data_IF_534772457587
#
_entry.id   IF_534772457587
#
_cell.length_a   1.000
_cell.length_b   1.000
_cell.length_c   1.000
_cell.angle_alpha   90.00
_cell.angle_beta   90.00
_cell.angle_gamma   90.00
#
_symmetry.space_group_name_H-M   'P 1'
#
loop_
_entity.id
_entity.type
_entity.pdbx_description
1 polymer ?
#
# COMPACT_ATOMS: atom_id res chain seq x y z
N UNK A 1 -7.56 -8.75 -0.14
CA UNK A 1 -8.81 -8.04 -0.65
C UNK A 1 -8.64 -6.86 -1.04
N UNK A 2 -9.21 -6.36 -2.10
CA UNK A 2 -9.29 -5.13 -3.16
C UNK A 2 -10.21 -4.32 -2.49
N UNK A 3 -10.16 -3.02 -2.36
CA UNK A 3 -11.18 -2.59 -1.99
C UNK A 3 -11.33 -1.52 -3.00
N UNK A 4 -12.33 -1.04 -3.05
CA UNK A 4 -13.02 0.66 -4.00
C UNK A 4 -13.81 1.39 -3.44
N UNK A 5 -13.25 2.42 -3.23
CA UNK A 5 -13.97 2.91 -2.51
C UNK A 5 -14.87 4.30 -3.58
N UNK A 6 -16.04 3.99 -3.78
CA UNK A 6 -16.93 5.03 -4.31
C UNK A 6 -18.08 5.76 -3.63
N UNK A 7 -17.75 7.55 -3.34
CA UNK A 7 -18.74 7.98 -2.84
C UNK A 7 -20.17 7.57 -3.62
N UNK A 8 -20.61 6.88 -3.11
CA UNK A 8 -22.85 7.03 -3.80
C UNK A 8 -23.35 7.72 -2.90
N UNK A 9 -23.97 8.33 -4.04
CA UNK A 9 -25.67 8.88 -3.22
C UNK A 9 -26.63 7.37 -3.16
N UNK A 10 -26.33 6.76 -1.97
CA UNK A 10 -27.73 5.84 -1.63
C UNK A 10 -28.76 6.39 -2.33
N UNK A 11 -29.15 5.58 -3.49
CA UNK A 11 -30.44 5.46 -4.59
C UNK A 11 -30.86 4.12 -4.26
N UNK A 12 -32.05 4.00 -3.72
CA UNK A 12 -32.89 2.99 -3.41
C UNK A 12 -33.05 2.09 -5.28
N UNK A 13 -33.16 1.10 -5.61
CA UNK A 13 -33.70 0.45 -6.83
C UNK A 13 -34.02 -0.58 -6.35
N UNK A 14 -35.50 -0.76 -6.62
CA UNK A 14 -36.04 -1.73 -6.73
C UNK A 14 -36.19 -3.14 -7.26
N UNK A 15 -35.61 -4.25 -6.27
CA UNK A 15 -35.37 -5.61 -6.54
C UNK A 15 -36.69 -6.43 -8.05
N UNK A 16 -37.54 -5.00 -7.73
CA UNK A 16 -38.49 -5.91 -8.98
C UNK A 16 -38.33 -6.28 -10.56
N UNK A 17 -38.41 -7.25 -11.20
CA UNK A 17 -37.83 -6.73 -12.61
C UNK A 17 -38.50 -6.14 -13.23
N UNK A 18 -37.70 -5.63 -14.28
CA UNK A 18 -37.58 -4.79 -15.19
C UNK A 18 -38.10 -4.86 -16.49
N UNK A 19 -39.37 -4.60 -17.29
CA UNK A 19 -39.66 -4.79 -18.35
C UNK A 19 -38.20 -4.17 -19.30
N UNK A 20 -37.83 -5.42 -20.15
CA UNK A 20 -37.02 -4.81 -20.48
C UNK A 20 -35.45 -5.24 -20.30
N UNK A 21 -35.34 -5.63 -18.77
CA UNK A 21 -33.92 -6.20 -18.39
C UNK A 21 -33.60 -7.48 -19.30
N UNK A 22 -32.77 -7.27 -19.79
CA UNK A 22 -31.91 -8.36 -20.41
C UNK A 22 -31.41 -9.69 -19.10
N UNK A 23 -31.55 -10.74 -19.30
CA UNK A 23 -31.47 -11.92 -18.84
C UNK A 23 -30.12 -12.20 -19.02
N UNK A 24 -29.31 -12.23 -17.76
CA UNK A 24 -28.12 -11.92 -18.14
C UNK A 24 -27.58 -13.31 -17.97
N UNK A 25 -28.66 -14.35 -17.17
CA UNK A 25 -27.44 -15.75 -16.84
C UNK A 25 -27.51 -16.15 -17.88
N UNK A 26 -27.63 -16.18 -19.16
CA UNK A 26 -27.19 -16.55 -20.55
C UNK A 26 -25.72 -16.50 -21.03
N UNK A 27 -25.76 -15.23 -20.62
CA UNK A 27 -24.60 -14.42 -20.47
C UNK A 27 -23.20 -15.10 -19.78
N UNK A 28 -23.31 -14.80 -18.32
CA UNK A 28 -22.85 -14.92 -17.43
C UNK A 28 -22.36 -16.85 -17.56
N UNK A 29 -23.20 -17.92 -17.96
CA UNK A 29 -23.00 -19.35 -18.40
C UNK A 29 -22.03 -19.36 -19.59
N UNK A 30 -22.03 -18.26 -20.50
CA UNK A 30 -21.14 -18.60 -21.95
C UNK A 30 -19.66 -18.18 -21.35
N UNK A 31 -19.88 -17.12 -20.92
CA UNK A 31 -18.55 -16.48 -20.19
C UNK A 31 -18.10 -17.59 -18.92
N UNK A 32 -18.61 -17.97 -18.53
CA UNK A 32 -18.18 -18.75 -17.68
C UNK A 32 -17.58 -20.47 -18.07
N UNK A 33 -17.87 -20.45 -18.97
CA UNK A 33 -17.52 -21.76 -19.63
C UNK A 33 -16.39 -21.42 -20.32
N UNK A 34 -16.21 -19.89 -21.09
CA UNK A 34 -14.89 -19.70 -21.53
C UNK A 34 -13.84 -19.83 -20.17
N UNK A 35 -13.91 -18.93 -19.18
CA UNK A 35 -13.17 -18.96 -18.05
C UNK A 35 -12.60 -20.73 -17.46
N UNK A 36 -13.67 -21.58 -17.64
CA UNK A 36 -13.24 -23.04 -17.31
C UNK A 36 -12.43 -23.68 -18.27
N UNK A 37 -12.72 -23.42 -19.88
CA UNK A 37 -11.58 -23.52 -20.64
C UNK A 37 -10.36 -23.11 -20.90
N UNK A 38 -10.14 -21.64 -20.18
CA UNK A 38 -8.80 -20.79 -19.72
C UNK A 38 -8.47 -21.64 -18.75
N UNK A 39 -8.60 -21.82 -17.82
CA UNK A 39 -8.11 -22.77 -16.61
C UNK A 39 -7.85 -24.16 -16.90
N UNK A 40 -8.73 -24.97 -17.30
CA UNK A 40 -7.71 -26.20 -18.13
C UNK A 40 -7.02 -26.09 -19.16
N UNK A 41 -6.82 -25.45 -19.92
CA UNK A 41 -5.97 -25.00 -21.00
C UNK A 41 -4.56 -24.60 -20.31
N UNK A 42 -4.94 -23.76 -18.98
CA UNK A 42 -3.60 -23.41 -17.92
C UNK A 42 -2.97 -24.74 -16.43
N UNK A 43 -4.19 -25.53 -17.03
CA UNK A 43 -3.78 -26.52 -16.05
C UNK A 43 -2.60 -27.58 -17.19
N UNK A 44 -3.20 -27.71 -18.00
CA UNK A 44 -2.45 -28.67 -19.49
C UNK A 44 -1.34 -28.10 -19.65
N UNK A 45 -0.97 -26.93 -19.48
CA UNK A 45 0.17 -26.21 -20.25
C UNK A 45 0.36 -25.18 -19.01
N UNK A 46 1.10 -25.74 -17.78
CA UNK A 46 1.63 -24.90 -17.06
C UNK A 46 2.92 -23.85 -17.53
N UNK A 47 2.57 -22.19 -17.21
CA UNK A 47 3.74 -21.47 -17.85
C UNK A 47 3.91 -20.82 -16.75
N UNK A 48 5.30 -20.31 -17.23
CA UNK A 48 5.73 -19.50 -15.79
C UNK A 48 5.62 -18.08 -16.73
N UNK A 49 5.46 -16.80 -15.90
CA UNK A 49 5.54 -15.66 -16.66
C UNK A 49 6.43 -14.75 -16.09
N UNK A 50 7.34 -14.37 -17.03
CA UNK A 50 8.48 -13.89 -17.05
C UNK A 50 8.49 -12.49 -17.45
N UNK A 51 8.97 -11.55 -15.95
CA UNK A 51 9.24 -9.64 -16.22
C UNK A 51 10.56 -9.35 -16.23
N UNK A 52 10.47 -8.82 -17.14
CA UNK A 52 11.67 -8.12 -17.89
C UNK A 52 12.74 -7.20 -16.57
N UNK A 53 13.89 -7.08 -16.92
CA UNK A 53 14.32 -6.31 -15.60
C UNK A 53 13.80 -4.70 -15.42
N UNK A 54 13.98 -3.99 -16.97
CA UNK A 54 13.27 -3.25 -16.92
C UNK A 54 11.37 -2.77 -15.70
N UNK A 55 10.49 -3.96 -16.44
CA UNK A 55 9.66 -4.36 -15.32
C UNK A 55 9.65 -4.45 -13.76
N UNK A 56 10.52 -5.10 -13.51
CA UNK A 56 11.33 -5.16 -11.74
C UNK A 56 11.95 -4.09 -11.80
N UNK A 57 12.79 -3.40 -12.39
CA UNK A 57 13.10 -1.95 -11.82
C UNK A 57 11.97 -0.78 -11.58
N UNK A 58 11.38 -0.71 -12.03
CA UNK A 58 10.19 0.06 -12.26
C UNK A 58 8.97 -0.37 -11.08
N UNK A 59 8.93 -1.23 -11.14
CA UNK A 59 7.93 -1.61 -9.95
C UNK A 59 8.79 -1.63 -8.36
N UNK A 60 9.94 -1.99 -8.42
CA UNK A 60 10.59 -1.40 -6.92
C UNK A 60 10.17 -0.19 -7.00
N UNK A 61 11.24 0.59 -7.89
CA UNK A 61 11.32 1.98 -7.22
C UNK A 61 9.59 2.73 -7.49
N UNK A 62 8.70 2.28 -7.51
CA UNK A 62 7.30 2.72 -7.79
C UNK A 62 7.19 2.53 -6.18
N UNK A 63 7.12 1.32 -5.37
CA UNK A 63 6.69 0.85 -4.80
C UNK A 63 7.59 1.29 -3.26
N UNK A 64 8.75 1.27 -3.48
CA UNK A 64 9.86 1.61 -2.60
C UNK A 64 9.17 3.55 -2.25
N UNK A 65 9.20 4.39 -3.15
CA UNK A 65 8.35 6.06 -3.20
C UNK A 65 7.13 5.78 -2.62
N UNK A 66 6.15 4.65 -2.89
CA UNK A 66 5.02 4.66 -2.25
C UNK A 66 5.59 4.42 -0.61
N UNK A 67 6.32 3.26 -0.60
CA UNK A 67 6.14 2.78 1.21
C UNK A 67 7.06 4.16 1.91
N UNK A 68 8.08 4.33 1.36
CA UNK A 68 8.83 6.23 1.90
C UNK A 68 7.63 7.38 2.05
N UNK A 69 6.52 7.10 1.33
CA UNK A 69 5.87 8.13 1.77
C UNK A 69 4.90 7.63 2.64
N UNK A 70 4.52 6.37 2.78
CA UNK A 70 3.60 6.30 4.16
C UNK A 70 4.23 5.85 5.16
N UNK A 71 5.90 5.58 5.30
CA UNK A 71 6.45 5.42 6.31
C UNK A 71 6.69 6.50 7.65
N UNK A 72 6.95 7.82 6.65
CA UNK A 72 7.08 9.07 6.68
C UNK A 72 6.00 9.53 7.86
N UNK A 73 4.92 8.46 7.32
CA UNK A 73 3.59 8.95 8.95
C UNK A 73 3.58 8.02 9.92
N UNK A 74 4.94 7.33 10.04
CA UNK A 74 4.93 6.42 11.43
C UNK A 74 3.93 4.93 11.13
N UNK A 75 3.39 4.58 10.43
CA UNK A 75 2.00 3.95 10.66
C UNK A 75 2.86 2.33 9.96
N UNK A 76 2.90 1.23 11.18
CA UNK A 76 3.07 0.13 10.38
C UNK A 76 1.94 -0.91 9.17
N UNK A 77 0.67 -0.32 9.64
CA UNK A 77 -0.72 -0.80 9.00
C UNK A 77 -0.88 -0.46 7.95
N UNK A 78 -0.26 0.96 7.25
CA UNK A 78 -0.38 1.57 5.74
C UNK A 78 0.72 0.88 4.92
N UNK A 79 2.22 1.13 5.67
CA UNK A 79 2.94 0.33 5.34
C UNK A 79 2.88 -1.66 4.57
N UNK A 80 2.36 -2.21 5.54
CA UNK A 80 1.52 -3.36 4.66
C UNK A 80 0.68 -3.12 3.96
N UNK A 81 0.03 -2.29 3.37
CA UNK A 81 -1.01 -1.80 2.33
C UNK A 81 -0.08 -2.10 1.53
N UNK A 82 0.90 -0.99 1.43
CA UNK A 82 1.72 -0.94 0.00
C UNK A 82 2.54 -1.63 -0.23
N UNK A 83 3.09 -3.13 0.43
CA UNK A 83 3.79 -4.35 0.49
C UNK A 83 2.66 -5.09 -0.25
N UNK A 84 1.74 -5.36 0.35
CA UNK A 84 0.62 -6.18 -0.04
C UNK A 84 -0.15 -5.61 -1.70
N UNK A 85 -0.18 -4.20 -2.16
CA UNK A 85 -0.55 -3.92 -3.53
C UNK A 85 0.56 -4.51 -4.57
N UNK A 86 1.65 -3.95 -3.69
CA UNK A 86 3.00 -4.43 -4.95
C UNK A 86 3.14 -5.53 -4.77
N UNK A 87 2.37 -6.55 -4.14
CA UNK A 87 2.59 -8.59 -4.89
C UNK A 87 1.32 -8.25 -5.76
N UNK A 88 0.08 -7.36 -5.54
CA UNK A 88 -1.24 -7.61 -6.33
C UNK A 88 -0.73 -7.17 -7.65
N UNK A 89 -0.02 -6.11 -7.83
CA UNK A 89 0.56 -5.58 -9.05
C UNK A 89 0.94 -6.78 -10.16
N UNK A 90 2.04 -7.67 -9.73
CA UNK A 90 2.55 -8.58 -10.18
C UNK A 90 1.68 -9.68 -10.59
N UNK A 91 0.52 -9.91 -9.75
CA UNK A 91 -0.32 -11.20 -9.77
C UNK A 91 -0.96 -10.64 -11.05
N UNK A 92 -1.78 -9.23 -10.64
CA UNK A 92 -2.58 -8.80 -11.85
C UNK A 92 -1.61 -9.18 -13.39
N UNK A 93 -0.37 -8.45 -13.46
CA UNK A 93 0.38 -8.16 -14.53
C UNK A 93 0.18 -10.06 -14.99
N UNK A 94 0.83 -11.05 -14.14
CA UNK A 94 0.55 -12.63 -14.61
C UNK A 94 -0.43 -12.95 -15.28
N UNK A 95 -1.57 -12.52 -14.67
CA UNK A 95 -3.14 -12.93 -15.12
C UNK A 95 -3.68 -12.08 -16.21
N UNK A 96 -3.00 -11.20 -16.33
CA UNK A 96 -3.35 -10.69 -17.96
C UNK A 96 -2.41 -11.16 -19.09
N UNK A 97 -1.09 -11.27 -18.83
CA UNK A 97 -0.10 -12.13 -19.45
C UNK A 97 -0.96 -13.64 -19.59
N UNK A 98 -1.34 -14.46 -18.60
CA UNK A 98 -1.71 -15.57 -18.92
C UNK A 98 -3.38 -15.41 -20.15
N UNK A 99 -4.01 -14.23 -19.83
CA UNK A 99 -5.11 -14.03 -20.46
C UNK A 99 -4.90 -14.18 -21.99
N UNK A 100 -3.88 -13.53 -22.41
CA UNK A 100 -3.12 -13.09 -23.97
C UNK A 100 -2.23 -14.21 -24.23
N UNK A 101 -1.78 -15.36 -23.10
CA UNK A 101 -1.87 -16.26 -23.67
C UNK A 101 -2.68 -17.74 -24.49
N UNK A 102 -3.53 -17.33 -23.89
CA UNK A 102 -5.13 -17.87 -24.22
C UNK A 102 -5.14 -17.51 -25.30
N UNK A 103 -5.64 -16.02 -25.23
CA UNK A 103 -6.31 -15.26 -26.89
C UNK A 103 -4.95 -15.83 -27.70
N UNK A 104 -3.87 -16.09 -27.87
CA UNK A 104 -2.84 -16.22 -28.94
C UNK A 104 -2.88 -17.12 -29.25
N UNK A 105 -3.00 -18.28 -28.21
CA UNK A 105 -3.08 -19.55 -28.50
C UNK A 105 -1.73 -20.81 -28.93
N UNK A 106 -0.74 -19.49 -27.95
CA UNK A 106 0.64 -19.87 -27.95
C UNK A 106 1.05 -21.04 -26.68
N UNK A 107 1.70 -22.31 -26.87
CA UNK A 107 2.21 -23.09 -25.93
C UNK A 107 3.03 -22.75 -25.47
N UNK A 108 3.63 -21.89 -24.62
CA UNK A 108 4.73 -21.90 -24.46
C UNK A 108 5.20 -21.79 -22.87
N UNK A 109 6.31 -22.64 -22.24
CA UNK A 109 7.11 -22.84 -21.34
C UNK A 109 6.93 -21.56 -20.59
N UNK A 110 7.62 -20.83 -21.13
CA UNK A 110 7.70 -18.99 -20.49
C UNK A 110 7.18 -18.49 -21.40
N UNK A 111 6.02 -17.34 -20.62
CA UNK A 111 5.43 -16.39 -21.37
C UNK A 111 6.05 -14.82 -20.96
N UNK A 112 6.88 -14.01 -21.80
CA UNK A 112 7.33 -12.34 -21.08
C UNK A 112 6.13 -11.94 -21.40
N UNK A 113 6.03 -10.90 -19.64
CA UNK A 113 4.99 -10.09 -19.77
C UNK A 113 4.80 -8.56 -21.05
N UNK A 114 3.95 -8.79 -21.85
CA UNK A 114 3.84 -7.37 -22.16
C UNK A 114 3.87 -6.44 -21.66
N UNK A 115 4.70 -4.94 -21.85
CA UNK A 115 4.95 -4.05 -21.42
C UNK A 115 3.14 -3.34 -20.83
N UNK A 116 2.12 -3.62 -21.89
CA UNK A 116 1.02 -2.99 -22.00
C UNK A 116 0.38 -3.86 -20.94
N UNK A 117 0.57 -4.88 -20.53
CA UNK A 117 -0.07 -6.15 -19.41
C UNK A 117 0.67 -5.24 -18.30
N UNK A 118 1.37 -5.28 -17.66
CA UNK A 118 2.52 -4.58 -16.90
C UNK A 118 1.55 -3.14 -16.50
N UNK A 119 1.78 -2.12 -17.30
CA UNK A 119 1.54 -1.23 -17.21
C UNK A 119 -0.10 -1.58 -16.62
N UNK A 120 -1.04 -1.69 -17.52
CA UNK A 120 -2.46 -2.01 -17.16
C UNK A 120 -2.49 -2.53 -15.28
N UNK A 121 -1.61 -3.43 -15.28
CA UNK A 121 -2.13 -3.92 -13.88
C UNK A 121 -1.20 -3.12 -12.72
N UNK A 122 -0.29 -2.52 -13.21
CA UNK A 122 0.28 -1.17 -12.23
C UNK A 122 -0.49 -0.46 -12.24
N UNK A 123 -1.43 0.61 -13.16
CA UNK A 123 -2.09 1.26 -13.21
C UNK A 123 -3.74 1.62 -12.21
N UNK A 124 -4.11 0.04 -12.69
CA UNK A 124 -5.42 -0.78 -11.82
C UNK A 124 -4.83 -1.09 -10.17
N UNK A 125 -3.80 -1.24 -9.84
CA UNK A 125 -3.11 -1.10 -8.48
C UNK A 125 -2.92 -0.07 -7.75
N UNK A 126 -2.46 0.72 -8.70
CA UNK A 126 -2.15 2.29 -7.82
C UNK A 126 -3.75 3.51 -7.62
N UNK A 127 -4.57 2.77 -8.18
CA UNK A 127 -6.36 3.30 -7.67
C UNK A 127 -6.47 2.50 -6.82
N UNK A 128 -6.38 1.37 -6.79
CA UNK A 128 -6.34 0.20 -5.14
C UNK A 128 -5.79 0.63 -4.26
N UNK A 129 -4.54 1.22 -4.16
CA UNK A 129 -3.84 1.22 -3.56
C UNK A 129 -4.25 2.79 -2.61
N UNK A 130 -4.03 3.76 -3.19
CA UNK A 130 -5.28 4.61 -3.00
C UNK A 130 -6.26 4.77 -2.08
N UNK A 131 -7.37 3.89 -2.76
CA UNK A 131 -8.32 3.39 -1.86
C UNK A 131 -8.82 2.77 -0.78
N UNK A 132 -7.31 1.62 -1.02
CA UNK A 132 -7.14 0.84 0.51
C UNK A 132 -6.77 1.95 1.38
N UNK A 133 -5.90 3.04 0.76
CA UNK A 133 -5.56 3.61 1.88
C UNK A 133 -6.19 4.50 2.96
N UNK A 134 -7.07 5.34 1.71
CA UNK A 134 -8.14 6.10 2.54
C UNK A 134 -8.94 5.34 3.33
N UNK A 135 -9.93 4.20 2.85
CA UNK A 135 -10.29 3.45 3.62
C UNK A 135 -9.85 2.99 4.97
N UNK A 136 -8.35 2.78 5.14
CA UNK A 136 -7.87 2.01 6.26
C UNK A 136 -7.32 3.43 7.34
N UNK A 137 -7.62 4.76 6.67
CA UNK A 137 -7.47 6.03 7.68
C UNK A 137 -9.23 6.11 7.83
N UNK A 138 -9.71 5.71 7.35
CA UNK A 138 -11.44 6.12 7.80
C UNK A 138 -11.77 4.94 8.68
N UNK A 139 -10.83 3.99 8.90
CA UNK A 139 -11.14 2.82 10.27
C UNK A 139 -11.56 3.28 11.45
N UNK A 140 -12.40 2.70 12.36
CA UNK A 140 -12.35 3.31 13.49
C UNK A 140 -11.36 2.71 14.77
N UNK A 141 -11.44 1.48 14.17
CA UNK A 141 -10.32 0.93 15.28
C UNK A 141 -8.94 0.92 15.15
N UNK A 142 -8.36 1.71 13.71
CA UNK A 142 -7.14 2.28 13.24
C UNK A 142 -7.22 4.49 13.94
N UNK A 143 -8.36 4.48 14.04
CA UNK A 143 -8.31 6.32 14.57
C UNK A 143 -7.92 6.16 16.29
N UNK A 144 -8.23 4.99 17.17
CA UNK A 144 -7.93 4.73 18.35
C UNK A 144 -6.51 4.55 18.13
N UNK A 145 -5.80 4.05 17.16
CA UNK A 145 -4.52 3.96 17.23
C UNK A 145 -3.96 5.22 16.93
N UNK A 146 -4.14 6.64 16.37
CA UNK A 146 -4.00 7.57 15.45
C UNK A 146 -3.27 8.07 17.19
N UNK A 147 -3.59 8.16 18.13
CA UNK A 147 -2.83 8.85 19.29
C UNK A 147 -1.72 8.22 19.09
N UNK A 148 -1.18 7.78 18.84
CA UNK A 148 0.41 6.73 18.91
C UNK A 148 1.41 7.57 17.75
N UNK A 149 0.34 7.54 16.50
CA UNK A 149 0.90 8.77 15.87
C UNK A 149 0.80 9.68 15.75
N UNK A 150 0.16 10.49 16.32
CA UNK A 150 -0.02 12.45 16.57
C UNK A 150 1.09 12.33 17.59
N UNK A 151 1.50 11.47 18.33
CA UNK A 151 2.47 11.51 19.99
C UNK A 151 3.95 11.35 18.78
N UNK A 152 4.06 10.50 17.34
CA UNK A 152 5.12 10.31 17.37
C UNK A 152 5.33 11.45 16.12
N UNK A 153 4.54 11.78 15.23
CA UNK A 153 4.60 13.24 14.52
C UNK A 153 5.35 13.76 15.54
N UNK A 154 4.90 14.61 16.45
CA UNK A 154 5.00 15.59 17.73
C UNK A 154 6.40 15.48 17.75
N UNK A 155 6.95 13.87 18.09
CA UNK A 155 8.31 13.86 18.60
C UNK A 155 9.08 14.18 17.40
N UNK A 156 8.87 13.63 16.01
CA UNK A 156 9.76 14.11 15.04
C UNK A 156 9.72 15.18 14.64
N UNK A 157 8.92 16.11 15.19
CA UNK A 157 8.45 17.55 14.27
C UNK A 157 9.39 18.52 15.76
N UNK A 158 9.44 18.27 16.91
CA UNK A 158 10.43 18.34 18.11
C UNK A 158 12.04 17.85 17.14
N UNK A 159 12.16 16.62 16.87
CA UNK A 159 13.40 16.34 16.56
C UNK A 159 14.03 17.29 15.29
N UNK A 160 13.21 17.51 14.35
CA UNK A 160 13.45 18.75 13.39
C UNK A 160 14.05 19.97 13.72
N UNK A 161 13.44 20.26 14.81
CA UNK A 161 13.96 21.66 15.24
C UNK A 161 15.22 21.91 15.87
N UNK A 162 15.72 20.55 16.90
CA UNK A 162 17.19 20.57 18.06
C UNK A 162 17.97 20.39 16.70
N UNK A 163 19.58 20.28 17.00
CA UNK A 163 20.57 20.11 16.45
C UNK A 163 21.23 18.51 16.32
N UNK A 164 22.17 18.33 15.68
CA UNK A 164 21.80 16.74 15.77
C UNK A 164 22.57 15.99 16.55
N UNK A 165 23.27 16.71 17.47
CA UNK A 165 23.32 16.50 18.86
C UNK A 165 22.53 17.10 19.97
N UNK A 166 22.22 16.64 21.08
CA UNK A 166 21.16 17.44 21.90
C UNK A 166 20.72 16.55 23.16
N UNK A 167 20.89 17.00 24.10
CA UNK A 167 20.60 17.30 25.51
C UNK A 167 18.86 16.38 25.96
N UNK A 168 18.93 15.89 27.03
CA UNK A 168 17.37 15.60 27.37
C UNK A 168 16.85 17.11 27.63
N UNK A 169 17.66 17.73 28.27
CA UNK A 169 16.44 18.51 28.35
C UNK A 169 16.84 20.24 27.10
N UNK A 170 17.20 19.97 26.56
CA UNK A 170 16.59 20.67 24.72
C UNK A 170 15.60 19.90 24.61
N UNK A 171 15.35 18.60 24.34
CA UNK A 171 14.35 17.88 23.85
C UNK A 171 13.06 18.45 24.75
N UNK A 172 13.34 18.13 26.03
CA UNK A 172 12.13 18.50 26.91
C UNK A 172 11.55 20.02 26.66
N UNK A 173 12.39 20.87 27.15
CA UNK A 173 12.06 22.93 26.57
C UNK A 173 11.13 22.47 25.23
N UNK A 174 12.38 21.71 24.14
CA UNK A 174 11.08 22.35 22.38
C UNK A 174 9.80 21.48 22.62
N UNK A 175 9.84 20.22 22.97
CA UNK A 175 8.53 19.32 23.27
C UNK A 175 7.52 20.56 24.39
N UNK A 176 7.60 20.97 25.04
CA UNK A 176 6.98 22.05 26.02
C UNK A 176 6.79 23.70 25.38
N UNK A 177 7.44 24.13 24.89
CA UNK A 177 6.95 24.78 23.63
C UNK A 177 5.94 24.63 22.85
N UNK A 178 6.12 23.61 21.99
CA UNK A 178 4.84 23.15 21.53
C UNK A 178 3.59 22.40 22.09
N UNK A 179 3.63 23.17 23.66
CA UNK A 179 2.50 22.86 24.45
C UNK A 179 2.26 21.10 25.29
N UNK A 180 3.84 20.42 25.15
CA UNK A 180 3.60 19.05 25.58
C UNK A 180 3.90 19.33 27.24
N UNK A 181 3.54 18.47 28.14
CA UNK A 181 3.86 18.30 29.64
C UNK A 181 4.85 17.83 29.73
N UNK A 182 5.85 17.44 30.58
CA UNK A 182 7.34 17.02 30.27
C UNK A 182 7.28 15.62 30.23
N UNK A 183 5.81 15.18 31.11
CA UNK A 183 5.92 13.70 30.92
C UNK A 183 5.79 12.99 29.79
N UNK A 184 4.73 13.85 29.09
CA UNK A 184 4.56 13.83 27.79
C UNK A 184 5.66 13.73 27.00
N UNK A 185 6.39 14.75 27.22
CA UNK A 185 7.71 15.04 26.17
C UNK A 185 8.61 13.61 26.68
N UNK A 186 9.12 13.28 28.07
CA UNK A 186 9.66 12.09 28.51
C UNK A 186 8.70 10.92 27.24
N UNK A 187 7.36 10.67 27.27
CA UNK A 187 7.39 9.67 26.22
C UNK A 187 7.25 9.72 25.05
N UNK A 188 7.73 11.08 24.41
CA UNK A 188 7.95 10.98 22.98
C UNK A 188 9.07 11.04 22.41
N UNK A 189 10.23 11.13 23.84
CA UNK A 189 11.34 10.30 23.80
C UNK A 189 11.84 9.49 23.54
N UNK A 190 11.44 8.72 24.68
CA UNK A 190 11.18 7.39 24.47
C UNK A 190 11.16 6.51 23.32
N UNK A 191 9.33 6.97 22.56
CA UNK A 191 9.45 6.35 21.20
C UNK A 191 10.33 6.68 19.99
N UNK A 192 11.12 7.92 19.72
CA UNK A 192 11.92 8.07 19.16
C UNK A 192 13.66 7.33 19.08
N UNK A 193 13.70 6.83 20.23
CA UNK A 193 14.76 5.87 20.86
C UNK A 193 13.90 4.48 20.64
N UNK A 194 13.00 4.14 20.77
CA UNK A 194 12.57 2.76 20.74
C UNK A 194 12.47 2.38 18.82
N UNK A 195 12.03 3.73 18.11
CA UNK A 195 12.12 3.70 16.57
C UNK A 195 13.57 4.18 15.88
N UNK A 196 14.80 3.80 16.64
CA UNK A 196 15.86 4.16 16.38
C UNK A 196 16.19 5.39 15.23
N UNK A 197 15.27 6.17 15.73
CA UNK A 197 15.64 7.64 14.78
C UNK A 197 16.52 8.72 15.83
N UNK A 198 17.00 8.12 17.37
CA UNK A 198 17.71 8.79 17.70
C UNK A 198 18.74 7.73 18.39
N UNK A 199 19.92 7.74 18.49
CA UNK A 199 20.66 7.06 19.77
C UNK A 199 21.34 7.50 20.84
N UNK A 200 21.15 6.77 21.92
CA UNK A 200 21.50 7.62 23.55
C UNK A 200 23.65 6.90 23.02
N UNK A 201 23.85 8.16 23.93
CA UNK A 201 25.44 8.21 23.46
C UNK A 201 25.62 8.35 24.78
N UNK A 202 27.03 8.18 25.43
CA UNK A 202 27.09 9.16 26.89
C UNK A 202 27.25 10.74 27.04
N UNK A 203 27.33 11.33 26.20
CA UNK A 203 27.18 12.64 26.06
C UNK A 203 25.86 13.32 25.82
N UNK A 204 25.01 12.43 25.92
CA UNK A 204 23.44 12.71 25.24
C UNK A 204 22.82 11.95 23.95
N UNK A 205 21.88 12.63 23.22
CA UNK A 205 21.42 12.34 22.22
C UNK A 205 21.64 12.07 20.74
N UNK A 206 22.05 11.78 20.33
CA UNK A 206 22.45 11.82 18.79
C UNK A 206 21.59 11.14 17.47
N UNK A 207 20.83 12.18 16.76
CA UNK A 207 20.05 11.79 15.60
C UNK A 207 20.40 10.71 14.42
N UNK A 208 20.02 9.36 14.13
CA UNK A 208 20.31 8.95 13.19
C UNK A 208 20.37 9.91 11.77
N UNK A 209 21.51 9.78 10.69
CA UNK A 209 21.51 10.27 9.42
C UNK A 209 20.32 10.30 8.47
N UNK A 210 19.79 9.32 8.84
CA UNK A 210 18.24 9.41 7.73
C UNK A 210 17.42 10.05 7.97
N UNK A 211 17.68 11.23 9.20
CA UNK A 211 16.82 12.63 9.38
C UNK A 211 17.57 14.14 9.16
N UNK A 212 19.01 13.96 8.81
CA UNK A 212 19.76 15.00 8.29
C UNK A 212 19.37 15.54 6.77
#
# INVERSE_FOLDING_TARGET
SLYVHAPAKWVWHSAAPKEGQIENRAYFRELGGEVLGMHEMLLESPTEVVFTAAQWEEHSRRFESCLDGVVIEGCDSPGAIVVRHGLYAMRLAAVLTALRKVESRWYVKEYICADEDFHTAMAMTEVLLEHSLLLSSSLPGLALKARPLQQFHRALAVLRRLKHRFSYTDFVSSAMEDGASESTAKRLLIRVLQSHFVVNKEDGYVKNPVLA
#
